data_IF_178494599334
#
_entry.id   IF_178494599334
#
_cell.length_a   1.000
_cell.length_b   1.000
_cell.length_c   1.000
_cell.angle_alpha   90.00
_cell.angle_beta   90.00
_cell.angle_gamma   90.00
#
_symmetry.space_group_name_H-M   'P 1'
#
loop_
_entity.id
_entity.type
_entity.pdbx_description
1 polymer ?
#
# COMPACT_ATOMS: atom_id res chain seq x y z
N UNK A 1 -31.95 -25.05 5.91
CA UNK A 1 -30.53 -25.18 6.83
C UNK A 1 -29.38 -25.42 6.29
N UNK A 2 -28.52 -24.84 6.38
CA UNK A 2 -27.29 -25.08 5.86
C UNK A 2 -26.01 -24.77 7.04
N UNK A 3 -25.24 -25.49 6.95
CA UNK A 3 -23.86 -25.40 7.97
C UNK A 3 -22.47 -25.52 7.24
N UNK A 4 -21.95 -24.76 8.34
CA UNK A 4 -20.20 -23.96 7.81
C UNK A 4 -19.72 -24.27 8.71
N UNK A 5 -18.24 -24.53 8.67
CA UNK A 5 -16.92 -24.74 9.41
C UNK A 5 -16.71 -23.17 9.73
N UNK A 6 -17.13 -22.85 11.38
CA UNK A 6 -16.72 -21.27 11.44
C UNK A 6 -15.26 -20.73 10.66
N UNK A 7 -14.59 -21.58 10.88
CA UNK A 7 -13.15 -21.33 10.22
C UNK A 7 -13.21 -20.41 8.85
N UNK A 8 -14.10 -21.42 7.90
CA UNK A 8 -14.04 -21.02 6.11
C UNK A 8 -14.77 -20.28 6.32
N UNK A 9 -15.52 -20.08 6.81
CA UNK A 9 -16.85 -18.72 7.13
C UNK A 9 -16.31 -17.91 7.35
N UNK A 10 -15.17 -17.47 8.64
CA UNK A 10 -14.64 -16.04 9.30
C UNK A 10 -13.83 -15.61 8.12
N UNK A 11 -12.71 -16.63 7.40
CA UNK A 11 -11.24 -16.70 6.67
C UNK A 11 -11.75 -15.89 5.23
N UNK A 12 -13.09 -16.42 4.85
CA UNK A 12 -13.61 -15.70 3.38
C UNK A 12 -14.61 -14.79 3.66
N UNK A 13 -14.87 -14.36 4.71
CA UNK A 13 -15.66 -13.03 5.17
C UNK A 13 -14.13 -11.99 4.99
N UNK A 14 -12.99 -12.61 6.46
CA UNK A 14 -12.05 -11.72 6.20
C UNK A 14 -11.15 -11.30 4.67
N UNK A 15 -11.34 -12.02 4.06
CA UNK A 15 -10.71 -11.73 2.34
C UNK A 15 -11.31 -11.22 1.87
N UNK A 16 -12.47 -10.41 2.22
CA UNK A 16 -13.66 -10.04 1.06
C UNK A 16 -13.88 -8.42 2.00
N UNK A 17 -13.34 -8.05 3.03
CA UNK A 17 -13.33 -6.59 4.09
C UNK A 17 -12.70 -5.79 3.07
N UNK A 18 -11.70 -5.62 2.70
CA UNK A 18 -11.13 -4.87 1.65
C UNK A 18 -12.12 -4.52 0.78
N UNK A 19 -12.79 -5.19 0.17
CA UNK A 19 -13.90 -4.47 -0.63
C UNK A 19 -15.57 -4.26 0.05
N UNK A 20 -15.56 -4.06 1.39
CA UNK A 20 -16.62 -3.34 1.76
C UNK A 20 -16.53 -1.81 2.69
N UNK A 21 -17.42 -1.11 2.25
CA UNK A 21 -17.68 0.63 2.78
C UNK A 21 -17.56 0.60 3.82
N UNK A 22 -16.66 1.28 4.54
CA UNK A 22 -16.73 2.42 6.13
C UNK A 22 -17.97 3.35 6.24
N UNK A 23 -18.75 3.86 4.89
CA UNK A 23 -19.11 4.53 4.95
C UNK A 23 -19.03 5.81 4.13
N UNK A 24 -18.13 5.82 3.52
CA UNK A 24 -18.10 6.67 2.65
C UNK A 24 -18.49 6.51 0.90
N UNK A 25 -18.86 5.58 0.51
CA UNK A 25 -18.69 5.71 -0.99
C UNK A 25 -20.02 5.76 -1.20
N UNK A 26 -21.24 6.30 -0.34
CA UNK A 26 -22.73 6.58 -0.68
C UNK A 26 -23.75 5.11 -2.16
N UNK A 27 -22.85 4.48 -1.74
CA UNK A 27 -23.36 3.70 -2.88
C UNK A 27 -24.25 2.60 -2.05
N UNK A 28 -25.38 2.51 -2.45
CA UNK A 28 -26.44 1.48 -1.42
C UNK A 28 -25.96 0.14 -1.77
N UNK A 29 -25.82 -0.25 -0.61
CA UNK A 29 -25.31 -2.02 -0.82
C UNK A 29 -23.87 -2.02 -0.55
N UNK A 30 -23.40 -0.97 -0.53
CA UNK A 30 -21.67 -1.13 -0.53
C UNK A 30 -21.13 -1.81 0.96
N UNK A 31 -21.96 -1.41 1.96
CA UNK A 31 -21.51 -2.41 3.04
C UNK A 31 -21.70 -3.82 2.99
N UNK A 32 -22.55 -4.28 2.36
CA UNK A 32 -22.71 -5.82 2.77
C UNK A 32 -22.32 -6.76 2.41
N UNK A 33 -22.03 -7.88 2.47
CA UNK A 33 -21.53 -9.11 2.18
C UNK A 33 -22.58 -9.10 0.97
N UNK A 34 -22.55 -9.96 0.14
CA UNK A 34 -23.31 -10.77 -1.02
C UNK A 34 -22.68 -11.48 -1.08
N UNK A 35 -23.71 -12.67 -0.96
CA UNK A 35 -23.86 -14.33 -1.15
C UNK A 35 -24.50 -14.22 -2.51
N UNK A 36 -24.10 -14.97 -3.32
CA UNK A 36 -24.85 -15.18 -4.91
C UNK A 36 -23.62 -16.39 -5.63
N UNK A 37 -24.05 -17.33 -6.49
CA UNK A 37 -23.46 -18.01 -7.34
C UNK A 37 -22.38 -18.65 -6.64
N UNK A 38 -22.05 -19.44 -5.75
CA UNK A 38 -21.46 -20.24 -4.79
C UNK A 38 -20.41 -19.34 -4.32
N UNK A 39 -20.60 -17.95 -3.94
CA UNK A 39 -19.38 -17.13 -4.01
C UNK A 39 -19.57 -16.18 -3.20
N UNK A 40 -18.66 -15.16 -2.54
CA UNK A 40 -18.98 -14.46 -1.63
C UNK A 40 -18.58 -12.72 -1.82
N UNK A 41 -19.46 -11.91 -1.85
CA UNK A 41 -18.70 -10.84 -2.96
C UNK A 41 -18.90 -9.38 -1.87
N UNK A 42 -17.73 -8.71 -2.47
CA UNK A 42 -18.07 -7.07 -1.65
C UNK A 42 -17.14 -6.09 -2.56
N UNK A 43 -18.49 -4.84 -2.92
CA UNK A 43 -18.00 -3.91 -3.64
C UNK A 43 -18.51 -2.75 -3.03
N UNK A 44 -17.04 -1.66 -2.86
CA UNK A 44 -17.25 -0.03 -2.09
C UNK A 44 -16.75 0.68 -3.26
N UNK A 45 -16.96 0.51 -4.59
CA UNK A 45 -17.14 1.74 -5.16
C UNK A 45 -15.66 1.74 -5.89
N UNK A 46 -14.72 1.66 -5.47
CA UNK A 46 -13.56 1.28 -5.80
C UNK A 46 -12.76 0.00 -6.08
N UNK A 47 -13.18 -1.15 -4.99
CA UNK A 47 -12.57 -2.03 -4.97
C UNK A 47 -13.73 -3.16 -4.73
N UNK A 48 -13.49 -4.36 -5.29
CA UNK A 48 -14.53 -5.58 -5.31
C UNK A 48 -13.67 -6.75 -5.09
N UNK A 49 -14.25 -7.67 -4.35
CA UNK A 49 -13.28 -9.06 -3.52
C UNK A 49 -14.23 -10.21 -3.43
N UNK A 50 -14.16 -11.11 -4.61
CA UNK A 50 -14.88 -12.30 -4.55
C UNK A 50 -14.10 -13.48 -4.13
N UNK A 51 -14.41 -14.50 -2.97
CA UNK A 51 -14.09 -16.00 -3.22
C UNK A 51 -15.38 -16.69 -3.27
N UNK A 52 -14.44 -17.92 -3.38
CA UNK A 52 -15.53 -19.46 -3.34
C UNK A 52 -15.97 -19.23 -2.17
N UNK A 53 -17.14 -19.46 -1.92
CA UNK A 53 -18.21 -19.61 -0.70
C UNK A 53 -19.59 -20.77 -1.19
N UNK A 54 -19.24 -22.02 -0.83
CA UNK A 54 -20.88 -22.80 -1.19
C UNK A 54 -21.49 -22.59 -0.49
N UNK A 55 -22.69 -22.12 -1.30
CA UNK A 55 -24.34 -22.02 -0.77
C UNK A 55 -24.88 -22.05 -1.95
N UNK A 56 -25.61 -23.32 -1.82
CA UNK A 56 -26.28 -24.04 -3.06
C UNK A 56 -27.39 -22.95 -2.96
N UNK A 57 -27.43 -22.59 -4.40
CA UNK A 57 -29.10 -21.90 -4.14
C UNK A 57 -29.46 -19.90 -3.15
N UNK A 58 -28.34 -20.22 -3.01
CA UNK A 58 -28.57 -18.78 -1.95
C UNK A 58 -27.94 -17.56 -2.84
N UNK A 59 -29.09 -16.64 -2.52
CA UNK A 59 -28.62 -15.00 -3.26
C UNK A 59 -29.18 -14.50 -1.96
N UNK A 60 -28.68 -13.41 -1.25
CA UNK A 60 -28.70 -12.20 -0.15
C UNK A 60 -27.78 -11.46 0.03
N UNK A 61 -27.73 -10.40 0.59
CA UNK A 61 -27.48 -9.81 0.81
C UNK A 61 -27.33 -9.33 2.47
N UNK A 62 -26.44 -8.77 3.58
CA UNK A 62 -26.31 -8.85 4.83
C UNK A 62 -25.59 -7.51 5.14
N UNK A 63 -25.68 -6.91 6.12
CA UNK A 63 -24.70 -6.13 6.43
C UNK A 63 -22.97 -7.02 7.13
N UNK A 64 -22.22 -6.27 6.41
CA UNK A 64 -20.59 -7.41 6.70
C UNK A 64 -20.02 -6.88 7.95
N UNK A 65 -20.38 -5.80 8.53
CA UNK A 65 -19.67 -5.33 9.90
C UNK A 65 -20.39 -6.31 11.03
N UNK A 66 -21.46 -6.31 10.97
CA UNK A 66 -22.64 -7.42 11.84
C UNK A 66 -22.51 -8.16 11.34
N UNK A 67 -22.48 -9.08 10.78
CA UNK A 67 -21.94 -10.73 10.25
C UNK A 67 -20.62 -11.06 11.11
N UNK A 68 -20.04 -10.43 10.43
CA UNK A 68 -18.45 -10.82 10.66
C UNK A 68 -18.48 -10.86 12.22
N UNK A 69 -18.83 -9.36 12.62
CA UNK A 69 -18.75 -9.83 14.30
C UNK A 69 -19.30 -10.38 15.08
N UNK A 70 -20.56 -10.81 14.97
CA UNK A 70 -21.20 -11.95 15.32
C UNK A 70 -20.21 -13.23 15.00
N UNK A 71 -19.96 -13.67 14.03
CA UNK A 71 -19.44 -15.12 13.37
C UNK A 71 -18.38 -14.67 14.37
N UNK A 72 -17.61 -14.04 13.64
CA UNK A 72 -16.48 -14.23 14.46
C UNK A 72 -15.90 -14.60 16.10
N UNK A 73 -17.29 -13.87 16.76
CA UNK A 73 -17.27 -14.46 18.25
C UNK A 73 -17.86 -15.43 18.94
N UNK A 74 -18.62 -16.25 17.87
CA UNK A 74 -19.02 -17.65 17.90
C UNK A 74 -17.45 -18.82 18.30
N UNK A 75 -18.24 -19.40 19.08
CA UNK A 75 -16.99 -19.90 20.15
C UNK A 75 -17.20 -21.67 19.50
N UNK A 76 -18.09 -22.09 18.97
CA UNK A 76 -18.10 -23.77 17.91
C UNK A 76 -17.32 -23.29 16.29
N UNK A 77 -17.18 -24.74 16.37
CA UNK A 77 -16.41 -24.82 15.26
C UNK A 77 -18.05 -24.46 14.04
N UNK A 78 -18.66 -24.71 13.92
CA UNK A 78 -19.50 -24.87 13.21
C UNK A 78 -20.88 -23.72 13.06
N UNK A 79 -21.19 -23.10 12.45
CA UNK A 79 -21.92 -22.37 11.95
C UNK A 79 -23.37 -22.75 11.46
N UNK A 80 -24.72 -22.17 11.66
CA UNK A 80 -25.80 -22.84 11.61
C UNK A 80 -26.62 -21.81 10.28
N UNK A 81 -27.01 -21.66 9.39
CA UNK A 81 -27.57 -20.68 8.55
C UNK A 81 -28.95 -21.28 8.31
N UNK A 82 -30.01 -20.32 8.41
CA UNK A 82 -31.43 -20.58 8.08
C UNK A 82 -31.98 -19.79 7.53
N UNK A 83 -33.13 -19.99 6.88
CA UNK A 83 -33.66 -18.87 6.07
C UNK A 83 -34.60 -18.38 6.56
N UNK A 84 -35.13 -17.52 7.03
CA UNK A 84 -36.53 -16.79 6.73
C UNK A 84 -36.98 -16.47 5.92
N UNK A 85 -38.48 -16.85 5.63
CA UNK A 85 -38.94 -16.71 4.17
C UNK A 85 -39.93 -15.41 5.10
N UNK A 86 -40.59 -14.47 4.60
CA UNK A 86 -41.59 -13.60 4.45
C UNK A 86 -42.53 -14.09 4.59
N UNK A 87 -43.69 -13.77 5.68
CA UNK A 87 -44.80 -14.66 5.93
C UNK A 87 -46.42 -14.18 4.77
N UNK A 88 -46.23 -12.96 4.48
CA UNK A 88 -46.52 -12.45 3.23
C UNK A 88 -46.40 -12.48 1.82
N UNK A 89 -45.15 -12.58 1.57
CA UNK A 89 -44.26 -13.80 0.53
C UNK A 89 -43.81 -14.53 0.68
N UNK A 90 -44.38 -15.84 0.55
CA UNK A 90 -43.06 -17.18 1.18
C UNK A 90 -42.28 -17.35 0.04
N UNK A 91 -42.34 -16.68 -1.47
CA UNK A 91 -41.34 -16.58 -2.36
C UNK A 91 -40.19 -15.92 -1.85
N UNK A 92 -40.26 -14.97 -1.20
CA UNK A 92 -39.10 -13.67 -0.67
C UNK A 92 -38.56 -14.69 0.42
N UNK A 93 -37.40 -14.15 0.84
CA UNK A 93 -36.96 -14.18 1.93
C UNK A 93 -36.48 -13.00 2.61
N UNK A 94 -36.77 -12.94 3.81
CA UNK A 94 -37.09 -11.97 5.10
C UNK A 94 -35.83 -11.55 5.73
N UNK A 95 -35.24 -12.56 6.51
CA UNK A 95 -34.06 -12.56 7.05
C UNK A 95 -33.33 -13.69 7.29
N UNK A 96 -31.74 -13.34 7.76
CA UNK A 96 -31.24 -15.28 7.87
C UNK A 96 -30.86 -15.03 9.46
N UNK A 97 -31.22 -16.12 9.73
CA UNK A 97 -30.90 -16.38 11.10
C UNK A 97 -29.77 -17.43 11.15
N UNK A 98 -28.58 -16.76 12.29
CA UNK A 98 -27.37 -17.21 11.91
C UNK A 98 -26.67 -18.43 13.32
N UNK A 99 -26.93 -19.41 13.77
CA UNK A 99 -26.60 -19.78 15.26
C UNK A 99 -25.72 -20.48 15.44
N UNK A 100 -25.07 -21.11 16.26
CA UNK A 100 -23.89 -22.22 16.67
C UNK A 100 -24.43 -22.05 18.16
N UNK A 101 -24.63 -23.68 18.51
CA UNK A 101 -25.11 -23.91 19.67
C UNK A 101 -26.09 -23.62 20.55
N UNK A 102 -26.19 -22.44 21.43
CA UNK A 102 -27.53 -21.74 22.12
C UNK A 102 -27.40 -20.32 21.98
N UNK A 103 -26.21 -19.95 21.03
CA UNK A 103 -26.03 -18.66 20.38
C UNK A 103 -26.64 -18.49 19.26
N UNK A 104 -27.56 -17.31 18.58
CA UNK A 104 -28.01 -16.98 17.78
C UNK A 104 -28.54 -15.95 17.01
N UNK A 105 -28.03 -15.05 16.23
CA UNK A 105 -28.66 -13.59 15.68
C UNK A 105 -29.30 -14.01 14.41
N UNK A 106 -30.58 -13.35 14.13
CA UNK A 106 -30.81 -12.73 12.96
C UNK A 106 -30.73 -11.66 12.61
N UNK A 107 -30.63 -11.44 10.74
CA UNK A 107 -29.74 -10.57 10.28
C UNK A 107 -31.29 -10.41 9.51
N UNK A 108 -31.52 -8.74 9.13
CA UNK A 108 -32.06 -8.69 7.98
C UNK A 108 -31.35 -8.95 6.66
N UNK A 109 -32.26 -9.39 5.54
CA UNK A 109 -32.06 -8.82 4.25
C UNK A 109 -31.83 -7.97 3.77
N UNK A 110 -30.60 -7.35 3.11
CA UNK A 110 -30.55 -6.45 2.14
C UNK A 110 -31.09 -6.10 0.78
N UNK A 111 -31.79 -5.23 0.00
CA UNK A 111 -31.24 -4.98 -1.36
C UNK A 111 -30.00 -5.00 -1.90
N UNK A 112 -30.00 -5.90 -2.82
CA UNK A 112 -28.97 -6.21 -3.49
C UNK A 112 -28.96 -5.75 -4.63
N UNK A 113 -29.84 -5.21 -5.45
CA UNK A 113 -30.05 -4.78 -6.76
C UNK A 113 -29.28 -3.94 -7.04
N UNK A 114 -28.81 -3.04 -6.51
CA UNK A 114 -27.77 -1.98 -7.10
C UNK A 114 -26.33 -2.91 -6.88
N UNK A 115 -26.06 -3.27 -5.85
CA UNK A 115 -24.50 -3.63 -6.37
C UNK A 115 -24.53 -4.76 -7.02
N UNK A 116 -25.32 -5.26 -7.35
CA UNK A 116 -25.07 -6.49 -8.45
C UNK A 116 -24.75 -5.95 -9.97
N UNK A 117 -25.34 -5.21 -10.27
CA UNK A 117 -25.48 -4.23 -11.35
C UNK A 117 -24.12 -3.50 -11.44
N UNK A 118 -23.11 -2.79 -10.07
CA UNK A 118 -21.99 -2.48 -10.29
C UNK A 118 -20.85 -3.92 -10.72
N UNK A 119 -21.38 -5.24 -10.16
CA UNK A 119 -20.75 -6.50 -10.15
C UNK A 119 -20.88 -6.99 -11.59
N UNK A 120 -22.03 -6.60 -12.31
CA UNK A 120 -22.09 -7.18 -14.06
C UNK A 120 -21.08 -6.62 -14.97
N UNK A 121 -20.66 -5.60 -14.44
CA UNK A 121 -19.57 -4.35 -14.91
C UNK A 121 -18.16 -5.00 -14.94
N UNK A 122 -17.87 -5.39 -13.47
CA UNK A 122 -16.79 -6.15 -13.43
C UNK A 122 -16.35 -7.20 -13.34
N UNK A 123 -16.49 -7.92 -14.82
CA UNK A 123 -15.30 -9.26 -15.34
C UNK A 123 -14.40 -9.43 -15.30
N UNK A 124 -13.51 -10.58 -14.50
CA UNK A 124 -12.40 -10.65 -14.52
C UNK A 124 -12.55 -11.80 -15.38
N UNK A 125 -11.59 -11.74 -16.28
CA UNK A 125 -11.33 -12.91 -17.67
C UNK A 125 -9.92 -13.37 -17.34
N UNK A 126 -9.66 -14.43 -18.41
CA UNK A 126 -8.14 -14.83 -17.71
C UNK A 126 -7.05 -14.05 -17.99
N UNK A 127 -6.53 -14.07 -17.07
CA UNK A 127 -5.55 -12.92 -16.80
C UNK A 127 -3.81 -13.95 -17.16
N UNK A 128 -2.93 -12.68 -17.34
CA UNK A 128 -1.94 -12.68 -17.85
C UNK A 128 -0.96 -13.44 -16.50
N UNK A 129 -0.15 -14.04 -16.66
CA UNK A 129 1.11 -14.54 -15.41
C UNK A 129 1.76 -13.53 -14.69
N UNK A 130 1.53 -13.41 -13.07
CA UNK A 130 1.98 -11.83 -12.33
C UNK A 130 3.10 -12.03 -12.25
N UNK A 131 4.30 -11.06 -12.52
CA UNK A 131 5.38 -11.38 -12.17
C UNK A 131 5.20 -11.82 -10.38
N UNK A 132 6.79 -12.82 -10.54
CA UNK A 132 6.65 -13.40 -8.85
C UNK A 132 7.02 -12.80 -7.96
N UNK A 133 7.75 -11.68 -8.08
CA UNK A 133 8.08 -10.46 -7.06
C UNK A 133 7.52 -9.63 -6.98
N UNK A 134 5.98 -9.65 -7.61
CA UNK A 134 5.24 -8.67 -7.48
C UNK A 134 4.79 -7.88 -6.07
N UNK A 135 4.48 -8.52 -5.29
CA UNK A 135 4.34 -8.03 -4.02
C UNK A 135 5.77 -7.71 -3.32
N UNK A 136 7.41 -8.18 -3.26
CA UNK A 136 8.34 -7.26 -2.90
C UNK A 136 8.75 -6.22 -3.53
N UNK A 137 8.45 -6.31 -4.65
CA UNK A 137 8.54 -4.79 -5.58
C UNK A 137 7.77 -3.65 -5.49
N UNK A 138 6.81 -4.19 -4.80
CA UNK A 138 5.46 -3.29 -4.50
C UNK A 138 5.56 -3.13 -3.03
N UNK A 139 6.01 -3.68 -1.97
CA UNK A 139 6.68 -3.32 -0.66
C UNK A 139 7.76 -2.27 -0.72
N UNK A 140 8.89 -2.44 -1.65
CA UNK A 140 10.05 -1.59 -1.66
C UNK A 140 9.58 -0.39 -2.33
N UNK A 141 8.22 -0.24 -3.55
CA UNK A 141 8.37 1.07 -4.21
C UNK A 141 7.72 1.76 -3.29
N UNK A 142 6.56 1.18 -3.02
CA UNK A 142 5.13 2.25 -1.96
C UNK A 142 6.02 3.14 -1.74
N UNK A 143 5.41 4.25 -1.24
CA UNK A 143 6.00 5.69 -0.69
C UNK A 143 4.38 6.12 0.31
N UNK A 144 5.01 5.68 1.70
CA UNK A 144 3.85 6.32 2.81
C UNK A 144 3.84 7.67 2.68
N UNK A 145 2.64 7.89 3.58
CA UNK A 145 2.36 9.51 3.82
C UNK A 145 2.96 10.05 2.12
N UNK A 146 2.08 10.26 1.20
CA UNK A 146 2.32 10.84 0.18
C UNK A 146 1.36 12.25 0.22
N UNK A 147 1.99 13.22 0.23
CA UNK A 147 1.23 14.36 0.11
C UNK A 147 0.42 15.27 -1.11
N UNK A 148 0.49 14.41 -1.96
CA UNK A 148 0.49 14.84 -2.96
C UNK A 148 -0.59 13.89 -3.87
N UNK A 149 -1.73 14.50 -3.59
CA UNK A 149 -3.08 13.37 -3.66
C UNK A 149 -2.72 12.91 -5.17
N UNK A 150 -2.41 13.83 -6.26
CA UNK A 150 -2.24 13.53 -7.78
C UNK A 150 -1.09 12.45 -7.59
N UNK A 151 -0.16 12.62 -7.08
CA UNK A 151 1.02 11.46 -7.28
C UNK A 151 0.87 10.56 -6.23
N UNK A 152 -0.34 10.39 -5.51
CA UNK A 152 -0.45 8.94 -4.63
C UNK A 152 -0.68 7.74 -5.85
N UNK A 153 -0.15 6.78 -4.80
CA UNK A 153 -0.12 5.47 -5.78
C UNK A 153 1.29 4.56 -6.30
N UNK A 154 0.81 3.43 -7.03
CA UNK A 154 1.91 3.31 -7.70
C UNK A 154 1.97 3.14 -9.33
N UNK A 155 2.62 2.99 -9.93
CA UNK A 155 2.85 2.70 -11.73
C UNK A 155 3.38 2.06 -11.96
N UNK A 156 2.98 0.53 -12.56
CA UNK A 156 3.67 0.03 -13.10
C UNK A 156 3.93 0.71 -15.23
N UNK A 157 5.60 0.85 -14.94
CA UNK A 157 5.55 1.44 -16.29
C UNK A 157 6.84 0.27 -17.38
N UNK A 158 7.50 0.39 -18.36
CA UNK A 158 7.69 0.10 -19.44
C UNK A 158 9.05 0.94 -19.78
N UNK A 159 10.30 0.34 -19.46
CA UNK A 159 11.24 1.06 -20.07
C UNK A 159 12.31 0.41 -20.79
N UNK A 160 12.33 0.46 -22.37
CA UNK A 160 12.82 -1.01 -23.20
C UNK A 160 12.53 -2.42 -22.99
N UNK A 161 13.19 -3.30 -22.55
CA UNK A 161 12.54 -4.87 -22.10
C UNK A 161 12.29 -5.01 -20.57
N UNK A 162 12.58 -3.99 -20.10
CA UNK A 162 12.20 -4.02 -18.70
C UNK A 162 10.64 -3.36 -17.85
N UNK A 163 9.98 -4.13 -16.86
CA UNK A 163 8.97 -3.01 -16.51
C UNK A 163 9.48 -3.02 -14.80
N UNK A 164 8.68 -1.81 -14.76
CA UNK A 164 9.34 -1.33 -13.06
C UNK A 164 8.07 -1.01 -12.31
N UNK A 165 7.89 -1.63 -11.30
CA UNK A 165 6.78 -0.81 -10.19
C UNK A 165 7.67 0.76 -9.97
N UNK A 166 6.82 1.25 -9.55
CA UNK A 166 7.51 3.11 -9.46
C UNK A 166 6.04 3.82 -8.38
N UNK A 167 6.60 5.11 -7.43
CA UNK A 167 5.70 5.58 -6.82
C UNK A 167 6.54 6.95 -6.83
N UNK A 168 6.33 8.21 -6.57
CA UNK A 168 7.02 9.09 -6.34
C UNK A 168 5.77 10.87 -5.77
N UNK A 169 6.51 11.76 -4.71
CA UNK A 169 5.76 12.54 -3.82
C UNK A 169 6.71 13.65 -4.29
N UNK A 170 7.10 14.18 -5.49
CA UNK A 170 8.43 15.12 -6.09
C UNK A 170 9.56 15.46 -4.95
N UNK A 171 9.67 14.73 -3.70
CA UNK A 171 10.61 14.93 -3.26
C UNK A 171 11.89 13.57 -3.08
N UNK A 172 10.97 12.38 -3.23
CA UNK A 172 11.44 10.94 -3.66
C UNK A 172 10.69 10.60 -5.00
N UNK A 173 11.46 9.51 -5.77
CA UNK A 173 11.40 8.89 -6.02
C UNK A 173 11.93 7.34 -5.72
N UNK A 174 10.83 6.17 -5.83
CA UNK A 174 10.93 4.86 -5.65
C UNK A 174 10.69 3.25 -6.78
N UNK A 175 11.66 2.82 -7.01
CA UNK A 175 11.45 1.88 -8.25
C UNK A 175 11.66 0.60 -7.71
N UNK A 176 11.56 -0.28 -8.15
CA UNK A 176 11.57 -1.81 -7.97
C UNK A 176 11.78 -2.13 -9.47
N UNK A 177 12.23 -2.98 -9.91
CA UNK A 177 12.27 -3.85 -11.44
C UNK A 177 11.44 -5.38 -11.21
N UNK A 178 10.39 -5.59 -12.02
CA UNK A 178 9.77 -6.89 -12.01
C UNK A 178 10.56 -7.79 -12.67
N UNK A 179 10.26 -8.94 -12.08
CA UNK A 179 10.64 -10.12 -12.68
C UNK A 179 9.62 -10.92 -13.66
N UNK A 180 9.20 -10.07 -14.83
CA UNK A 180 8.48 -9.97 -16.23
C UNK A 180 7.77 -9.28 -16.54
N UNK A 181 7.01 -9.54 -17.49
CA UNK A 181 6.47 -7.85 -18.57
C UNK A 181 5.09 -8.23 -17.62
N UNK A 182 4.74 -6.65 -17.64
CA UNK A 182 3.46 -6.73 -16.86
C UNK A 182 2.65 -4.98 -17.94
N UNK A 183 1.54 -5.12 -17.93
CA UNK A 183 1.04 -4.16 -18.28
C UNK A 183 0.86 -2.74 -17.26
N UNK A 184 1.24 -1.72 -18.39
CA UNK A 184 1.09 -0.27 -17.44
C UNK A 184 -0.29 -0.05 -16.51
N UNK A 185 -0.13 0.72 -15.39
CA UNK A 185 -1.37 1.04 -14.96
C UNK A 185 -1.01 1.65 -13.27
N UNK A 186 -1.75 2.64 -12.90
CA UNK A 186 -2.05 2.88 -11.76
C UNK A 186 -2.26 2.59 -11.04
N UNK A 187 -2.60 2.51 -9.88
CA UNK A 187 -3.29 2.35 -8.35
C UNK A 187 -3.23 2.77 -7.20
N UNK A 188 -4.55 3.20 -6.46
CA UNK A 188 -4.04 4.11 -4.57
C UNK A 188 -3.19 2.37 -4.44
N UNK A 189 -1.98 3.39 -3.09
CA UNK A 189 -1.17 2.55 -3.00
C UNK A 189 -1.90 1.56 -1.27
N UNK A 190 -2.57 2.41 -1.21
CA UNK A 190 -3.39 1.46 -0.07
C UNK A 190 -4.27 0.64 -0.50
N UNK A 191 -5.04 0.94 -1.82
CA UNK A 191 -5.88 -0.26 -2.30
C UNK A 191 -4.90 -1.37 -2.80
N UNK A 192 -3.80 -1.60 -3.21
CA UNK A 192 -3.32 -2.55 -3.77
C UNK A 192 -2.55 -3.16 -2.55
N UNK A 193 -2.65 -2.41 -1.51
CA UNK A 193 -1.99 -3.02 0.04
C UNK A 193 -3.10 -3.82 0.49
N UNK A 194 -3.94 -3.31 0.26
CA UNK A 194 -5.35 -4.24 0.88
C UNK A 194 -5.45 -5.58 -0.08
N UNK A 195 -5.07 -5.23 -1.23
CA UNK A 195 -5.14 -6.72 -2.28
C UNK A 195 -3.90 -7.93 -1.89
N UNK A 196 -2.89 -7.22 -1.56
CA UNK A 196 -1.53 -8.35 -1.05
C UNK A 196 -1.70 -8.48 0.61
N UNK A 197 -2.18 -8.24 1.58
CA UNK A 197 -2.86 -9.02 2.38
C UNK A 197 -3.33 -10.54 1.83
N UNK A 198 -4.44 -10.60 0.57
CA UNK A 198 -5.37 -11.65 0.62
C UNK A 198 -3.85 -13.23 -0.16
N UNK A 199 -2.61 -12.45 -0.22
CA UNK A 199 -1.47 -13.46 -1.07
C UNK A 199 -0.66 -12.60 -1.93
N UNK A 200 -0.14 -13.85 -2.37
CA UNK A 200 1.05 -13.80 -3.58
C UNK A 200 -0.35 -13.78 -4.68
N UNK A 201 -0.69 -12.61 -5.86
CA UNK A 201 -1.13 -12.57 -6.95
C UNK A 201 -0.73 -13.69 -7.88
N UNK A 202 -1.77 -14.86 -8.57
CA UNK A 202 -0.73 -15.80 -9.80
C UNK A 202 -1.49 -15.47 -11.11
N UNK A 203 -2.01 -14.26 -11.37
CA UNK A 203 -2.48 -13.71 -12.78
C UNK A 203 -3.11 -12.28 -12.70
N UNK A 204 -2.78 -11.54 -13.10
CA UNK A 204 -3.53 -10.36 -13.17
C UNK A 204 -4.53 -9.64 -14.99
N UNK A 205 -5.04 -9.23 -14.50
CA UNK A 205 -5.75 -8.33 -16.37
C UNK A 205 -6.28 -7.23 -15.94
N UNK A 206 -6.20 -6.49 -17.27
CA UNK A 206 -6.97 -5.16 -17.41
C UNK A 206 -7.57 -5.05 -18.48
N UNK A 207 -9.06 -4.98 -17.40
CA UNK A 207 -10.37 -4.57 -18.33
C UNK A 207 -11.11 -3.36 -18.34
N UNK A 208 -11.06 -2.85 -19.27
CA UNK A 208 -11.53 -1.36 -18.96
C UNK A 208 -11.06 -0.32 -17.81
N UNK A 209 -11.68 0.08 -17.14
CA UNK A 209 -10.55 0.76 -15.78
C UNK A 209 -10.30 0.01 -14.76
N UNK A 210 -10.76 -1.17 -14.76
CA UNK A 210 -10.30 -1.91 -13.37
C UNK A 210 -9.03 -3.04 -13.92
N UNK A 211 -8.27 -3.51 -12.74
CA UNK A 211 -7.04 -4.30 -12.53
C UNK A 211 -7.34 -5.34 -11.92
N UNK A 212 -7.54 -6.64 -12.33
CA UNK A 212 -7.97 -7.30 -11.38
C UNK A 212 -6.65 -8.19 -11.20
N UNK A 213 -6.37 -8.95 -9.91
CA UNK A 213 -5.57 -9.90 -9.30
C UNK A 213 -5.81 -11.02 -9.08
N UNK A 214 -5.78 -11.99 -9.57
CA UNK A 214 -6.59 -13.67 -9.53
C UNK A 214 -5.33 -14.27 -8.44
N UNK A 215 -5.69 -15.13 -7.26
CA UNK A 215 -4.91 -15.65 -6.49
C UNK A 215 -5.51 -17.36 -6.74
N UNK A 216 -4.62 -18.03 -5.46
CA UNK A 216 -5.15 -19.02 -5.64
C UNK A 216 -6.27 -19.53 -4.80
N UNK A 217 -6.89 -20.73 -5.14
CA UNK A 217 -8.58 -20.68 -4.52
C UNK A 217 -9.52 -19.93 -5.19
N UNK A 218 -9.27 -19.66 -6.56
CA UNK A 218 -10.30 -18.77 -7.00
C UNK A 218 -10.73 -17.51 -6.34
N UNK A 219 -9.73 -16.86 -5.71
CA UNK A 219 -10.17 -15.63 -5.44
C UNK A 219 -9.51 -14.83 -6.28
N UNK A 220 -10.57 -13.35 -6.04
CA UNK A 220 -10.32 -12.40 -7.28
C UNK A 220 -10.21 -10.84 -6.33
N UNK A 221 -9.73 -9.98 -6.75
CA UNK A 221 -9.38 -8.83 -6.26
C UNK A 221 -9.47 -7.90 -7.34
N UNK A 222 -10.11 -6.95 -7.71
CA UNK A 222 -10.84 -6.00 -8.47
C UNK A 222 -10.33 -4.63 -7.91
N UNK A 223 -9.51 -3.60 -8.58
CA UNK A 223 -9.68 -2.15 -8.13
C UNK A 223 -9.50 -1.39 -9.22
N UNK A 224 -10.39 0.00 -9.34
CA UNK A 224 -10.32 1.16 -10.76
C UNK A 224 -8.76 1.78 -10.62
N UNK A 225 -8.36 1.62 -11.51
CA UNK A 225 -7.09 2.22 -12.19
C UNK A 225 -7.02 4.04 -12.36
N UNK A 226 -6.11 4.40 -11.88
CA UNK A 226 -5.90 5.84 -12.01
C UNK A 226 -5.85 6.52 -13.20
N UNK A 227 -6.17 7.63 -13.23
CA UNK A 227 -5.47 8.27 -14.23
C UNK A 227 -3.75 8.16 -14.24
N UNK A 228 -2.87 8.25 -14.95
CA UNK A 228 -1.32 8.36 -15.41
C UNK A 228 -0.82 9.52 -15.81
N UNK A 229 -1.92 10.13 -16.56
CA UNK A 229 -1.38 11.35 -17.16
C UNK A 229 -1.13 12.57 -16.67
N UNK A 230 -0.72 12.39 -15.40
CA UNK A 230 -0.18 13.29 -14.20
C UNK A 230 1.53 12.66 -13.66
N UNK A 231 1.37 11.61 -13.83
CA UNK A 231 2.74 10.76 -13.50
C UNK A 231 3.48 9.95 -14.75
N UNK A 232 4.54 11.46 -15.06
CA UNK A 232 5.34 10.83 -15.92
C UNK A 232 6.61 9.97 -15.63
N UNK A 233 6.62 8.74 -15.25
CA UNK A 233 7.67 7.62 -14.51
C UNK A 233 8.91 7.66 -15.88
N UNK A 234 8.46 7.73 -16.84
CA UNK A 234 9.85 7.54 -17.77
C UNK A 234 10.85 8.47 -17.80
N UNK A 235 10.41 10.33 -17.46
CA UNK A 235 11.06 11.28 -17.59
C UNK A 235 11.19 11.03 -15.90
N UNK A 236 10.54 10.81 -15.13
CA UNK A 236 11.46 10.71 -13.29
C UNK A 236 12.54 9.51 -13.23
N UNK A 237 12.15 8.06 -13.95
CA UNK A 237 13.49 7.37 -14.07
C UNK A 237 14.63 7.80 -14.73
N UNK A 238 14.74 8.50 -15.76
CA UNK A 238 15.88 9.38 -16.57
C UNK A 238 15.91 10.22 -15.71
N UNK A 239 15.54 10.97 -14.84
CA UNK A 239 15.68 11.95 -13.68
C UNK A 239 16.85 11.39 -12.87
N UNK A 240 16.26 10.46 -12.47
CA UNK A 240 17.00 9.69 -11.46
C UNK A 240 18.58 8.66 -11.90
N UNK A 241 18.45 8.30 -13.46
CA UNK A 241 19.49 7.99 -14.04
C UNK A 241 20.50 8.67 -13.87
N UNK A 242 19.95 10.00 -13.95
CA UNK A 242 21.22 11.20 -14.24
C UNK A 242 21.72 11.48 -13.17
N UNK A 243 20.99 11.33 -11.71
CA UNK A 243 21.83 11.50 -10.56
C UNK A 243 22.35 10.50 -10.51
N UNK A 244 21.91 9.14 -10.31
CA UNK A 244 23.16 7.89 -9.70
C UNK A 244 24.40 7.62 -10.86
N UNK A 245 24.30 8.61 -12.07
CA UNK A 245 25.55 8.70 -12.74
C UNK A 245 26.54 9.79 -12.18
N UNK A 246 26.40 10.30 -11.42
CA UNK A 246 27.02 11.30 -10.96
C UNK A 246 28.30 10.62 -9.70
N UNK A 247 29.03 11.01 -9.76
CA UNK A 247 30.61 10.65 -8.85
C UNK A 247 29.91 10.89 -7.41
N UNK A 248 29.44 9.88 -6.09
CA UNK A 248 29.02 9.84 -4.78
C UNK A 248 30.38 10.97 -4.03
N UNK A 249 29.87 11.75 -3.05
CA UNK A 249 30.30 12.51 -2.32
C UNK A 249 30.92 12.10 -1.07
N UNK A 250 29.84 10.91 -0.93
CA UNK A 250 29.66 9.63 0.22
C UNK A 250 29.02 8.40 -0.12
N UNK A 251 29.92 7.35 -0.20
CA UNK A 251 28.88 6.32 -0.60
C UNK A 251 29.60 5.29 0.93
N UNK A 252 28.31 4.85 1.34
CA UNK A 252 28.89 3.32 2.36
C UNK A 252 27.07 2.84 3.02
N UNK A 253 27.19 2.45 4.37
CA UNK A 253 26.10 1.90 4.67
C UNK A 253 25.07 2.64 5.71
N UNK A 254 23.79 3.06 5.70
CA UNK A 254 23.65 4.08 6.62
C UNK A 254 23.51 3.06 8.53
N UNK A 255 23.83 3.81 9.15
CA UNK A 255 24.27 3.00 10.37
C UNK A 255 22.88 2.52 11.46
N UNK A 256 22.56 1.07 11.72
CA UNK A 256 21.59 0.39 12.13
C UNK A 256 20.76 1.59 13.15
N UNK A 257 21.70 2.17 14.00
CA UNK A 257 21.20 3.76 15.31
C UNK A 257 21.09 4.26 14.81
N UNK A 258 21.36 4.93 13.44
CA UNK A 258 19.94 6.24 12.71
C UNK A 258 19.35 6.43 12.97
N UNK A 259 18.15 5.80 12.98
CA UNK A 259 16.43 5.56 13.30
C UNK A 259 16.23 6.00 14.55
N UNK A 260 17.18 5.49 15.92
CA UNK A 260 17.23 5.78 17.03
C UNK A 260 17.72 7.12 18.03
N UNK A 261 18.65 7.40 17.00
CA UNK A 261 20.02 8.66 16.97
C UNK A 261 18.57 9.84 16.68
N UNK A 262 17.91 9.76 15.19
CA UNK A 262 17.25 10.73 15.20
C UNK A 262 16.24 10.93 16.05
N UNK A 263 15.49 9.72 16.35
CA UNK A 263 14.28 9.56 17.34
C UNK A 263 14.67 10.29 18.63
N UNK A 264 15.81 10.77 19.30
CA UNK A 264 16.22 11.13 20.02
C UNK A 264 16.32 12.76 19.67
N UNK A 265 17.01 12.73 18.59
CA UNK A 265 16.86 14.35 18.19
C UNK A 265 15.93 15.01 17.76
N UNK A 266 15.06 14.44 17.38
CA UNK A 266 13.53 14.95 16.67
C UNK A 266 12.78 15.16 17.63
N UNK A 267 13.03 14.81 19.06
CA UNK A 267 12.18 14.52 20.01
C UNK A 267 11.87 16.69 20.62
N UNK A 268 12.79 17.23 20.65
CA UNK A 268 13.25 18.64 20.48
C UNK A 268 12.50 19.64 19.18
N UNK A 269 12.42 18.61 18.07
CA UNK A 269 12.11 19.50 16.85
C UNK A 269 10.67 19.76 17.25
N UNK A 270 9.53 18.68 17.81
CA UNK A 270 8.46 19.36 18.14
C UNK A 270 7.43 18.30 17.09
N UNK A 271 6.03 18.53 17.04
CA UNK A 271 5.30 18.72 16.29
C UNK A 271 5.19 19.98 14.85
N UNK A 272 6.18 20.19 14.21
CA UNK A 272 5.79 21.39 13.29
C UNK A 272 4.39 20.75 12.56
N UNK A 273 3.31 21.47 12.19
CA UNK A 273 2.53 21.44 11.48
C UNK A 273 2.92 22.01 9.59
N UNK A 274 3.96 21.40 9.56
CA UNK A 274 4.68 21.71 7.96
C UNK A 274 4.15 20.15 7.23
N UNK A 275 3.97 20.21 6.34
CA UNK A 275 3.44 19.32 5.43
C UNK A 275 5.06 18.53 4.91
N UNK A 276 5.92 19.09 5.00
CA UNK A 276 7.13 18.47 5.29
C UNK A 276 7.68 17.78 6.00
N UNK A 277 6.77 17.74 7.09
CA UNK A 277 7.39 16.80 8.55
C UNK A 277 8.29 17.12 9.41
N UNK A 278 8.96 16.50 9.79
CA UNK A 278 10.38 16.93 10.68
C UNK A 278 11.40 17.08 9.74
N UNK A 279 12.50 18.28 9.76
CA UNK A 279 13.64 18.39 9.21
C UNK A 279 14.67 18.05 10.17
N UNK A 280 16.00 17.51 9.88
CA UNK A 280 17.20 17.29 10.38
C UNK A 280 17.88 17.55 9.69
N UNK A 281 19.16 18.11 10.07
CA UNK A 281 20.23 19.02 9.22
C UNK A 281 21.45 17.57 9.50
N UNK A 282 21.55 17.02 8.41
CA UNK A 282 23.06 15.49 8.85
C UNK A 282 24.20 16.28 8.53
N UNK A 283 25.20 15.56 8.54
CA UNK A 283 26.25 16.09 8.39
C UNK A 283 27.53 15.23 8.65
N UNK A 284 27.57 14.66 7.82
CA UNK A 284 28.26 12.88 7.05
C UNK A 284 29.89 13.60 7.42
N UNK A 285 30.80 12.78 7.98
CA UNK A 285 31.86 13.16 8.24
C UNK A 285 32.87 11.65 7.98
N UNK A 286 34.07 11.92 8.37
CA UNK A 286 34.77 10.35 8.42
C UNK A 286 34.29 9.64 9.83
N UNK A 287 33.78 10.35 11.18
CA UNK A 287 33.81 9.69 12.43
C UNK A 287 32.33 9.59 12.39
N UNK A 288 31.61 10.09 11.30
CA UNK A 288 30.11 8.90 11.33
C UNK A 288 29.11 10.37 10.74
N UNK A 289 27.76 10.15 11.00
CA UNK A 289 26.71 11.30 10.44
C UNK A 289 26.09 12.11 12.25
N UNK A 290 26.30 13.29 11.95
CA UNK A 290 25.94 13.92 13.10
C UNK A 290 24.39 14.76 12.19
N UNK A 291 23.45 14.19 13.62
CA UNK A 291 21.98 14.99 13.25
C UNK A 291 22.27 16.01 14.19
N UNK A 292 21.31 17.03 13.81
CA UNK A 292 21.44 18.25 14.00
C UNK A 292 20.17 19.10 14.28
N UNK A 293 18.94 19.39 14.90
CA UNK A 293 18.32 20.53 14.52
C UNK A 293 17.86 21.28 15.69
N UNK A 294 17.51 22.52 15.83
CA UNK A 294 17.34 23.49 16.14
C UNK A 294 15.46 23.93 16.19
N UNK A 295 15.56 24.48 17.45
CA UNK A 295 13.87 25.68 17.83
C UNK A 295 14.58 26.27 18.64
N UNK A 296 13.59 27.96 18.57
CA UNK A 296 13.32 28.84 19.75
C UNK A 296 13.77 28.13 21.34
N UNK A 297 13.50 26.90 21.62
CA UNK A 297 13.75 26.58 23.10
C UNK A 297 14.68 25.55 23.25
N UNK A 298 16.00 25.49 22.42
CA UNK A 298 17.15 24.83 22.07
C UNK A 298 17.29 24.09 21.24
N UNK A 299 18.85 23.36 21.51
CA UNK A 299 18.79 22.40 20.22
C UNK A 299 19.23 21.20 20.51
N UNK A 300 19.73 20.49 19.57
CA UNK A 300 19.76 18.88 19.70
C UNK A 300 20.34 18.25 18.77
N UNK A 301 21.62 17.52 18.78
CA UNK A 301 22.69 17.59 18.45
C UNK A 301 23.39 15.74 19.11
N UNK A 302 23.48 14.60 17.62
CA UNK A 302 24.16 13.23 18.32
C UNK A 302 25.27 12.91 16.74
N UNK A 303 25.91 12.42 17.23
CA UNK A 303 27.02 11.94 16.47
C UNK A 303 26.18 10.82 16.77
N UNK A 304 26.84 9.87 15.03
CA UNK A 304 26.15 8.55 15.36
C UNK A 304 27.39 7.77 14.47
N UNK A 305 27.93 6.89 15.33
CA UNK A 305 29.24 6.45 14.66
C UNK A 305 28.61 5.05 13.17
N UNK A 306 29.83 5.70 12.35
CA UNK A 306 29.74 4.27 11.32
C UNK A 306 29.98 3.03 11.73
N UNK A 307 28.83 2.26 11.33
CA UNK A 307 29.15 0.80 11.83
C UNK A 307 30.22 0.16 10.27
N UNK A 308 30.74 0.70 9.60
CA UNK A 308 30.55 -0.19 8.79
C UNK A 308 32.02 1.18 7.75
N UNK A 309 32.87 0.89 6.37
CA UNK A 309 33.50 1.36 6.26
C UNK A 309 32.74 2.41 5.21
N UNK A 310 32.90 3.73 5.18
CA UNK A 310 32.23 4.56 4.46
C UNK A 310 33.41 5.59 3.18
N UNK A 311 33.05 5.53 2.41
CA UNK A 311 34.21 6.10 1.22
C UNK A 311 33.51 7.39 0.97
N UNK A 312 34.75 8.74 1.34
CA UNK A 312 34.13 10.40 1.28
C UNK A 312 35.37 10.67 -0.59
N UNK A 313 34.91 11.11 -1.23
CA UNK A 313 35.82 11.92 -2.99
C UNK A 313 35.66 13.10 -2.09
N UNK A 314 35.39 13.99 -0.77
CA UNK A 314 35.82 15.41 -0.13
C UNK A 314 36.33 15.04 1.04
N UNK A 315 37.65 15.97 1.52
CA UNK A 315 38.20 16.01 2.37
C UNK A 315 36.98 17.33 3.58
N UNK A 316 36.51 17.87 3.10
CA UNK A 316 35.45 18.18 3.62
C UNK A 316 34.01 17.51 4.05
N UNK A 317 33.50 18.17 5.46
CA UNK A 317 32.12 17.53 5.89
C UNK A 317 31.43 17.55 4.66
N UNK A 318 29.91 16.79 4.22
CA UNK A 318 29.01 17.27 3.74
C UNK A 318 27.83 17.25 4.33
N UNK A 319 26.72 18.26 4.35
CA UNK A 319 25.93 18.56 5.36
C UNK A 319 24.70 18.88 3.99
N UNK A 320 23.55 18.51 5.01
CA UNK A 320 22.32 18.37 4.12
C UNK A 320 21.07 18.70 5.09
N UNK A 321 19.84 19.07 4.64
CA UNK A 321 18.65 19.14 5.10
C UNK A 321 17.84 18.05 4.79
N UNK A 322 17.18 17.59 5.53
CA UNK A 322 17.07 16.30 4.72
C UNK A 322 14.99 16.11 5.99
N UNK A 323 13.90 15.78 4.86
CA UNK A 323 12.92 14.89 6.27
C UNK A 323 13.33 14.23 6.82
N UNK A 324 12.86 13.68 7.70
CA UNK A 324 13.35 12.76 8.19
C UNK A 324 12.50 11.43 7.85
N UNK A 325 10.88 11.21 8.34
CA UNK A 325 10.26 10.35 7.75
C UNK A 325 10.63 9.87 6.82
N UNK A 326 11.20 10.34 5.37
CA UNK A 326 11.27 10.18 3.95
C UNK A 326 12.45 9.42 3.95
N UNK A 327 13.41 9.88 4.43
CA UNK A 327 14.84 9.55 4.66
C UNK A 327 15.28 8.17 5.44
N UNK A 328 14.21 8.01 6.74
CA UNK A 328 13.88 6.83 7.42
C UNK A 328 13.11 5.87 6.40
N UNK A 329 12.35 6.27 5.98
CA UNK A 329 11.59 5.45 5.42
C UNK A 329 12.15 4.54 4.04
N UNK A 330 13.27 5.06 3.13
CA UNK A 330 14.15 5.19 2.45
C UNK A 330 15.06 3.83 3.00
N UNK A 331 15.83 4.61 3.70
CA UNK A 331 16.86 3.56 4.53
C UNK A 331 16.46 2.34 5.24
N UNK A 332 15.12 2.12 5.71
CA UNK A 332 14.42 0.64 6.29
C UNK A 332 14.74 -0.59 5.58
N UNK A 333 14.66 0.65 4.05
CA UNK A 333 14.13 -0.71 2.75
C UNK A 333 15.30 -1.44 2.78
N UNK A 334 16.29 -0.50 2.39
CA UNK A 334 17.91 -0.51 1.81
C UNK A 334 18.86 0.30 2.60
N UNK A 335 20.12 -0.38 3.24
CA UNK A 335 20.92 0.39 4.04
C UNK A 335 22.33 1.25 2.96
N UNK A 336 22.40 0.10 1.85
CA UNK A 336 23.44 1.05 0.86
C UNK A 336 22.84 2.20 0.10
N UNK A 337 23.77 3.76 0.63
CA UNK A 337 23.96 4.82 0.01
C UNK A 337 24.59 5.42 -0.25
N UNK A 338 24.22 6.12 -1.19
CA UNK A 338 25.43 7.57 -1.78
C UNK A 338 24.78 8.64 -1.86
N UNK A 339 25.17 9.36 -1.26
CA UNK A 339 25.32 11.44 -1.64
C UNK A 339 25.54 11.75 -2.39
N UNK A 340 25.62 12.16 -3.09
CA UNK A 340 25.54 13.20 -4.84
C UNK A 340 25.06 14.21 -4.32
N UNK A 341 26.11 15.40 -4.84
CA UNK A 341 25.69 16.58 -5.50
C UNK A 341 24.88 17.09 -6.68
N UNK A 342 23.54 17.38 -5.98
CA UNK A 342 22.35 17.36 -7.07
C UNK A 342 22.14 18.75 -7.96
N UNK A 343 23.40 19.99 -7.03
CA UNK A 343 22.83 21.13 -7.68
C UNK A 343 24.31 22.10 -6.95
N UNK A 344 25.28 21.60 -7.90
CA UNK A 344 26.66 22.83 -7.22
C UNK A 344 26.41 23.65 -6.95
N UNK A 345 25.74 24.99 -7.66
CA UNK A 345 25.21 26.20 -7.15
C UNK A 345 24.50 26.66 -6.34
N UNK A 346 23.59 25.49 -5.81
CA UNK A 346 23.12 25.54 -4.24
C UNK A 346 23.52 24.89 -3.48
N UNK A 347 24.60 24.00 -3.09
CA UNK A 347 25.42 23.13 -2.61
C UNK A 347 24.19 22.33 -1.79
N UNK A 348 23.04 21.37 -2.74
CA UNK A 348 22.08 20.45 -2.28
C UNK A 348 22.76 19.24 -2.81
N UNK A 349 21.89 18.66 -1.91
CA UNK A 349 22.61 17.05 -2.46
C UNK A 349 21.28 16.29 -2.45
N UNK A 350 21.68 15.15 -2.80
CA UNK A 350 20.33 13.58 -3.07
C UNK A 350 21.03 12.72 -2.44
N UNK A 351 20.19 12.30 -1.51
CA UNK A 351 20.23 10.40 -0.91
C UNK A 351 19.63 9.14 -2.04
N UNK A 352 20.51 8.50 -2.49
CA UNK A 352 20.69 7.69 -3.63
C UNK A 352 20.70 6.39 -2.28
N UNK A 353 19.95 5.29 -2.79
CA UNK A 353 19.64 4.08 -2.29
C UNK A 353 19.29 2.97 -2.78
N UNK A 354 20.26 2.13 -3.15
CA UNK A 354 20.61 0.50 -3.88
C UNK A 354 19.90 -0.57 -3.20
N UNK A 355 19.44 -1.13 -3.62
CA UNK A 355 19.50 -2.67 -3.17
C UNK A 355 19.43 -3.57 -4.69
N UNK A 356 19.41 -4.66 -4.50
CA UNK A 356 19.68 -5.83 -5.78
C UNK A 356 18.47 -4.88 -7.33
N UNK A 357 17.37 -5.21 -6.87
CA UNK A 357 16.66 -4.20 -8.07
C UNK A 357 15.76 -3.19 -7.55
N UNK A 358 16.21 -2.51 -6.50
CA UNK A 358 15.24 -1.47 -5.99
C UNK A 358 16.55 -0.28 -5.95
N UNK A 359 16.32 0.67 -6.44
CA UNK A 359 16.34 2.14 -6.48
C UNK A 359 16.16 3.15 -5.34
N UNK A 360 15.71 4.00 -4.97
CA UNK A 360 15.14 5.42 -4.49
C UNK A 360 16.14 6.34 -4.52
N UNK A 361 15.32 7.54 -4.40
CA UNK A 361 16.02 8.99 -4.65
C UNK A 361 15.46 9.67 -3.66
N UNK A 362 15.88 10.39 -2.89
CA UNK A 362 15.76 11.55 -1.64
C UNK A 362 16.36 12.69 -2.03
N UNK A 363 15.38 13.88 -2.13
CA UNK A 363 15.82 15.04 -2.33
C UNK A 363 16.50 16.04 -0.73
N UNK A 364 17.29 16.41 -0.83
CA UNK A 364 17.70 16.92 0.07
C UNK A 364 16.76 18.67 0.33
N UNK A 365 16.82 19.13 1.39
CA UNK A 365 16.25 20.44 0.99
C UNK A 365 17.13 21.20 1.29
N UNK A 366 17.14 22.28 0.39
CA UNK A 366 17.59 23.96 0.17
C UNK A 366 17.17 24.44 1.49
N UNK A 367 17.86 24.69 2.50
CA UNK A 367 17.49 25.66 3.04
C UNK A 367 18.13 27.30 2.72
N UNK A 368 16.76 27.92 2.69
CA UNK A 368 17.41 29.61 2.41
C UNK A 368 18.26 30.30 3.60
N UNK A 369 19.22 30.33 3.01
CA UNK A 369 20.08 31.17 4.23
C UNK A 369 19.15 32.32 4.06
N UNK A 370 18.84 32.75 5.21
CA UNK A 370 17.75 33.72 6.16
C UNK A 370 18.64 35.24 6.07
#
# INVERSE_FOLDING_TARGET
MIQVEKTKMVDAMRSVLPGVDKGSAGIDGANLFLFKDNRLFTYNGVTSVSVPFAMEGAKFGINATNLFAFVNKLNDLSVNIDFVQDKDDPTKMKSVKVFSGKTKATFALADTSEIEKYLEGIKFTDGKPCPDNFNDAFALAVIKNNIHPEMKGVVTTKIGDKTFIAASDKRRISVHELNGDMDEFKVDDDVLADALKLGKPKTYAIVGPWLHLGYEGDVTFSCIRQDMSKFNAPAMLAAMDKLYAIEPVVEGKLPKSLSDAIGRVSALAGTTNTNTGLTVQLTFSKEGITAYTEKNDGNAEELIPWDSDVKFSTEDSVQSWVSINILLEAGSKVTDFKVVMSNPAKKSYAFLFTGEKYKALVGGISVKEG
#
